data_IF_252167001014
#
_entry.id   IF_252167001014
#
_cell.length_a   1.000
_cell.length_b   1.000
_cell.length_c   1.000
_cell.angle_alpha   90.00
_cell.angle_beta   90.00
_cell.angle_gamma   90.00
#
_symmetry.space_group_name_H-M   'P 1'
#
loop_
_entity.id
_entity.type
_entity.pdbx_description
1 polymer ?
#
# COMPACT_ATOMS: atom_id res chain seq x y z
N UNK A 1 -18.06 34.35 -17.43
CA UNK A 1 -16.57 33.44 -18.29
C UNK A 1 -15.84 32.78 -17.11
N UNK A 2 -16.05 31.44 -17.22
CA UNK A 2 -15.47 29.93 -16.50
C UNK A 2 -14.24 30.42 -16.04
N UNK A 3 -14.12 31.15 -14.97
CA UNK A 3 -12.14 31.23 -14.59
C UNK A 3 -11.51 29.31 -15.36
N UNK A 4 -11.17 29.41 -16.11
CA UNK A 4 -10.08 28.49 -15.79
C UNK A 4 -8.99 27.53 -14.59
N UNK A 5 -9.17 27.19 -14.17
CA UNK A 5 -8.43 26.47 -12.89
C UNK A 5 -7.33 26.52 -13.62
N UNK A 6 -6.15 26.54 -12.86
CA UNK A 6 -4.98 25.71 -13.22
C UNK A 6 -4.39 24.61 -12.91
N UNK A 7 -4.63 23.50 -13.91
CA UNK A 7 -4.11 21.91 -13.16
C UNK A 7 -3.36 22.07 -12.10
N UNK A 8 -3.29 21.26 -11.17
CA UNK A 8 -2.82 21.03 -10.09
C UNK A 8 -2.53 19.85 -9.95
N UNK A 9 -2.17 18.79 -9.43
CA UNK A 9 -1.88 17.52 -8.59
C UNK A 9 -2.36 17.82 -7.56
N UNK A 10 -3.26 16.05 -7.34
CA UNK A 10 -3.29 16.48 -5.73
C UNK A 10 -2.46 16.50 -4.32
N UNK A 11 -2.74 17.08 -3.27
CA UNK A 11 -2.09 17.88 -2.75
C UNK A 11 -1.22 16.27 -1.71
N UNK A 12 -0.03 16.30 -1.89
CA UNK A 12 1.40 15.24 -1.75
C UNK A 12 1.52 14.33 -2.33
N UNK A 13 0.88 14.56 -3.80
CA UNK A 13 1.45 13.63 -4.70
C UNK A 13 2.13 14.62 -5.59
N UNK A 14 2.83 13.69 -7.15
CA UNK A 14 3.68 14.22 -7.49
C UNK A 14 3.73 13.26 -9.07
N UNK A 15 4.31 13.91 -10.17
CA UNK A 15 4.68 13.42 -11.31
C UNK A 15 6.07 13.47 -11.49
N UNK A 16 6.32 12.35 -12.41
CA UNK A 16 7.53 12.03 -12.61
C UNK A 16 7.90 12.21 -14.13
N UNK A 17 8.83 13.09 -14.65
CA UNK A 17 9.08 13.42 -16.06
C UNK A 17 10.21 12.22 -16.41
N UNK A 18 10.26 12.07 -17.79
CA UNK A 18 10.88 10.81 -18.46
C UNK A 18 12.51 10.82 -17.79
N UNK A 19 13.18 12.05 -17.66
CA UNK A 19 14.43 11.94 -16.81
C UNK A 19 14.55 10.68 -15.68
N UNK A 20 13.67 11.48 -14.53
CA UNK A 20 13.40 10.64 -13.34
C UNK A 20 12.89 9.66 -13.48
N UNK A 21 11.77 9.15 -14.68
CA UNK A 21 11.81 7.87 -14.46
C UNK A 21 12.46 7.04 -15.04
N UNK A 22 13.71 7.48 -15.68
CA UNK A 22 14.34 6.80 -16.05
C UNK A 22 15.30 5.99 -15.40
N UNK A 23 15.73 7.06 -14.26
CA UNK A 23 16.36 6.72 -12.95
C UNK A 23 15.70 6.28 -11.95
N UNK A 24 14.42 6.19 -11.89
CA UNK A 24 13.56 5.57 -11.30
C UNK A 24 13.69 3.76 -11.30
N UNK A 25 13.35 3.76 -13.09
CA UNK A 25 13.59 2.11 -13.40
C UNK A 25 15.01 1.50 -13.19
N UNK A 26 15.70 2.64 -13.54
CA UNK A 26 17.31 1.94 -13.00
C UNK A 26 17.73 1.40 -11.59
N UNK A 27 17.17 2.21 -10.67
CA UNK A 27 17.15 2.32 -9.41
C UNK A 27 16.07 0.72 -9.01
N UNK A 28 15.37 0.64 -9.47
CA UNK A 28 14.29 -0.22 -9.25
C UNK A 28 14.95 -1.92 -10.03
N UNK A 29 15.65 -1.82 -10.66
CA UNK A 29 16.20 -2.71 -11.58
C UNK A 29 17.40 -3.45 -10.86
N UNK A 30 18.08 -2.73 -10.09
CA UNK A 30 19.04 -2.69 -9.02
C UNK A 30 18.76 -3.37 -7.98
N UNK A 31 17.32 -2.63 -7.44
CA UNK A 31 17.27 -3.52 -6.18
C UNK A 31 16.52 -4.71 -6.67
N UNK A 32 15.92 -5.16 -7.93
CA UNK A 32 15.10 -6.07 -8.14
C UNK A 32 16.07 -7.26 -8.39
N UNK A 33 17.15 -6.82 -8.79
CA UNK A 33 18.28 -7.97 -9.12
C UNK A 33 19.13 -8.50 -7.88
N UNK A 34 19.14 -7.50 -6.75
CA UNK A 34 19.38 -8.06 -5.63
C UNK A 34 18.72 -8.72 -5.04
N UNK A 35 17.04 -9.02 -5.24
CA UNK A 35 16.27 -9.84 -4.35
C UNK A 35 16.30 -10.51 -5.13
N UNK A 36 16.31 -10.99 -6.56
CA UNK A 36 16.35 -12.27 -7.39
C UNK A 36 17.15 -13.05 -6.98
N UNK A 37 18.45 -12.48 -6.90
CA UNK A 37 20.01 -12.62 -6.10
C UNK A 37 19.79 -13.69 -4.75
N UNK A 38 18.97 -13.30 -4.01
CA UNK A 38 18.89 -13.67 -2.92
C UNK A 38 17.58 -14.69 -2.98
N UNK A 39 17.51 -14.63 -4.02
CA UNK A 39 16.11 -16.04 -4.08
C UNK A 39 14.20 -15.34 -3.70
N UNK A 40 14.23 -14.25 -3.87
CA UNK A 40 13.23 -13.87 -3.37
C UNK A 40 12.11 -13.65 -4.86
N UNK A 41 11.10 -13.92 -4.48
CA UNK A 41 10.07 -14.67 -5.75
C UNK A 41 8.99 -13.29 -5.59
N UNK A 42 9.21 -12.13 -6.71
CA UNK A 42 8.69 -10.67 -7.01
C UNK A 42 6.65 -11.54 -7.02
N UNK A 43 5.88 -10.91 -6.26
CA UNK A 43 4.57 -10.57 -6.52
C UNK A 43 4.22 -9.19 -6.80
N UNK A 44 2.92 -9.44 -6.90
CA UNK A 44 2.02 -8.15 -7.12
C UNK A 44 0.79 -8.24 -6.22
N UNK A 45 0.45 -7.52 -5.60
CA UNK A 45 -1.19 -7.37 -5.04
C UNK A 45 -2.05 -5.95 -5.48
N UNK A 46 -3.25 -5.84 -5.53
CA UNK A 46 -4.40 -4.81 -5.85
C UNK A 46 -3.86 -3.64 -4.76
N UNK A 47 -3.87 -2.47 -5.90
CA UNK A 47 -3.76 -0.98 -4.92
C UNK A 47 -5.03 -1.07 -3.73
N UNK A 48 -5.97 -1.67 -3.76
CA UNK A 48 -7.47 -1.77 -3.47
C UNK A 48 -7.46 -2.70 -2.39
N UNK A 49 -7.91 -2.41 -1.45
CA UNK A 49 -7.86 -3.64 -0.10
C UNK A 49 -9.25 -3.35 0.34
N UNK A 50 -9.92 -4.57 0.62
CA UNK A 50 -10.94 -4.54 1.69
C UNK A 50 -10.93 -3.50 3.14
N UNK A 51 -11.76 -2.78 3.54
CA UNK A 51 -11.45 -2.00 4.88
C UNK A 51 -11.27 -2.78 5.96
N UNK A 52 -12.09 -4.09 5.86
CA UNK A 52 -11.84 -4.97 6.63
C UNK A 52 -10.80 -5.99 6.92
N UNK A 53 -9.37 -5.34 6.24
CA UNK A 53 -8.43 -6.31 5.81
C UNK A 53 -7.25 -4.99 6.68
N UNK A 54 -7.43 -4.14 6.09
CA UNK A 54 -6.87 -2.79 6.41
C UNK A 54 -7.15 -2.21 8.18
N UNK A 55 -8.42 -2.12 8.30
CA UNK A 55 -8.18 -1.56 9.53
C UNK A 55 -8.02 -2.42 10.70
N UNK A 56 -7.66 -1.59 11.81
CA UNK A 56 -7.54 -2.19 13.06
C UNK A 56 -5.91 -3.12 12.97
N UNK A 57 -5.03 -3.04 12.03
CA UNK A 57 -3.62 -3.57 12.23
C UNK A 57 -2.37 -2.40 12.07
N UNK A 58 -2.94 -0.76 12.25
CA UNK A 58 -1.81 0.10 12.57
C UNK A 58 -1.95 1.20 13.31
N UNK A 59 -3.11 0.61 14.48
CA UNK A 59 -3.36 1.34 15.42
C UNK A 59 -4.14 2.14 14.93
N UNK A 60 -4.89 2.93 16.58
CA UNK A 60 -5.42 3.62 15.68
C UNK A 60 -5.42 5.43 15.27
N UNK A 61 -4.12 6.05 15.12
CA UNK A 61 -3.41 6.54 14.16
C UNK A 61 -3.44 6.19 12.73
N UNK A 62 -2.71 4.89 12.18
CA UNK A 62 -2.80 4.73 11.16
C UNK A 62 -4.12 4.27 11.01
N UNK A 63 -5.07 3.69 11.16
CA UNK A 63 -6.39 3.46 10.61
C UNK A 63 -7.13 5.58 10.52
N UNK A 64 -6.77 6.34 10.61
CA UNK A 64 -6.96 7.76 10.46
C UNK A 64 -6.27 7.94 9.36
N UNK A 65 -4.89 7.48 9.00
CA UNK A 65 -3.76 8.06 7.98
C UNK A 65 -4.36 6.56 6.41
N UNK A 66 -5.57 5.86 6.61
CA UNK A 66 -5.82 5.21 5.61
C UNK A 66 -6.59 5.94 4.39
N UNK A 67 -6.61 5.89 3.09
CA UNK A 67 -7.51 6.71 2.11
C UNK A 67 -8.08 6.07 2.18
N UNK A 68 -9.57 6.07 2.43
CA UNK A 68 -10.56 5.34 2.49
C UNK A 68 -11.63 5.86 1.00
N UNK A 69 -11.86 5.02 -0.02
CA UNK A 69 -12.80 4.96 -0.91
C UNK A 69 -14.19 4.69 -0.90
N UNK A 70 -14.96 6.26 -1.25
CA UNK A 70 -16.33 6.11 -1.14
C UNK A 70 -16.89 4.81 -2.12
N UNK A 71 -18.09 4.37 -2.18
CA UNK A 71 -18.63 3.13 -2.98
C UNK A 71 -18.84 3.66 -4.42
N UNK A 72 -19.02 3.17 -4.88
CA UNK A 72 -19.42 3.79 -6.61
C UNK A 72 -21.08 3.62 -6.63
N UNK A 73 -21.56 5.05 -7.31
CA UNK A 73 -23.10 4.54 -7.56
C UNK A 73 -23.54 5.74 -6.12
N UNK A 74 -24.90 5.59 -6.30
CA UNK A 74 -25.75 6.19 -5.46
C UNK A 74 -24.91 5.39 -4.14
N UNK A 75 -24.14 5.70 -3.36
CA UNK A 75 -23.53 5.66 -2.02
C UNK A 75 -24.05 5.73 -0.58
N UNK A 76 -25.35 7.01 -0.67
CA UNK A 76 -26.06 6.87 0.15
C UNK A 76 -27.74 6.10 0.55
N UNK A 77 -27.69 5.40 -1.04
CA UNK A 77 -28.98 4.40 -0.81
C UNK A 77 -29.25 3.65 0.15
N UNK A 78 -28.08 2.88 0.74
CA UNK A 78 -28.12 2.24 1.92
C UNK A 78 -27.67 2.13 3.05
N UNK A 79 -27.68 3.68 3.28
CA UNK A 79 -27.36 4.33 4.19
C UNK A 79 -28.75 4.15 5.57
N UNK A 80 -28.42 3.92 6.64
CA UNK A 80 -29.01 3.71 7.98
C UNK A 80 -29.26 4.82 8.35
N UNK A 81 -30.61 5.47 8.43
CA UNK A 81 -30.35 6.77 9.58
C UNK A 81 -30.41 7.86 8.70
N UNK A 82 -30.56 9.30 9.26
CA UNK A 82 -30.32 10.32 8.51
C UNK A 82 -28.59 10.76 8.47
N UNK A 83 -28.10 10.58 7.15
CA UNK A 83 -26.44 10.87 6.52
C UNK A 83 -26.04 11.99 7.27
N UNK A 84 -26.74 13.22 7.66
CA UNK A 84 -26.13 14.28 8.47
C UNK A 84 -26.13 14.00 9.42
N UNK A 85 -26.63 13.57 10.07
CA UNK A 85 -27.30 13.49 11.79
C UNK A 85 -25.77 12.13 12.27
N UNK A 86 -25.74 11.60 11.46
CA UNK A 86 -24.94 10.06 11.94
C UNK A 86 -23.56 10.56 12.38
N UNK A 87 -22.88 11.85 11.64
CA UNK A 87 -21.44 12.26 11.75
C UNK A 87 -20.57 11.18 10.91
N UNK A 88 -19.44 11.52 10.86
CA UNK A 88 -18.70 10.99 9.96
C UNK A 88 -18.05 9.33 10.09
N UNK A 89 -17.78 9.51 11.70
CA UNK A 89 -17.48 8.12 12.04
C UNK A 89 -18.77 6.54 11.97
N UNK A 90 -19.90 6.98 11.98
CA UNK A 90 -21.01 6.25 12.06
C UNK A 90 -21.70 5.91 10.20
N UNK A 91 -21.15 7.31 9.70
CA UNK A 91 -21.85 7.13 8.25
C UNK A 91 -20.65 6.44 7.19
N UNK A 92 -19.13 6.27 7.65
CA UNK A 92 -18.15 5.92 6.92
C UNK A 92 -18.01 4.45 6.98
N UNK A 93 -18.20 3.86 7.50
CA UNK A 93 -18.43 2.09 7.10
C UNK A 93 -19.48 1.82 6.44
N UNK A 94 -20.63 2.98 6.35
CA UNK A 94 -21.89 2.54 5.51
C UNK A 94 -21.50 2.97 3.78
N UNK A 95 -20.78 3.95 3.69
CA UNK A 95 -20.43 4.39 2.26
C UNK A 95 -19.34 3.98 1.74
N UNK A 96 -18.37 3.43 2.57
CA UNK A 96 -16.75 2.96 2.24
C UNK A 96 -16.23 1.65 2.89
N UNK A 97 -16.38 0.51 1.50
CA UNK A 97 -15.78 -0.78 1.97
C UNK A 97 -14.59 -1.00 1.40
N UNK A 98 -13.82 -0.39 0.78
CA UNK A 98 -12.24 -0.19 0.37
C UNK A 98 -11.43 0.77 0.53
N UNK A 99 -10.18 0.73 0.69
CA UNK A 99 -9.22 1.53 1.02
C UNK A 99 -8.52 1.77 -0.37
N UNK A 100 -7.14 2.65 0.04
CA UNK A 100 -6.09 2.25 -0.48
C UNK A 100 -4.62 1.63 0.42
N UNK A 101 -3.89 0.79 -0.17
CA UNK A 101 -3.35 -0.14 1.09
C UNK A 101 -2.23 1.31 0.99
N UNK A 102 -2.06 0.96 2.43
CA UNK A 102 -1.42 1.83 3.19
C UNK A 102 0.28 1.19 3.52
N UNK A 103 0.89 0.10 3.19
CA UNK A 103 1.93 -0.65 3.48
C UNK A 103 1.75 -1.97 2.23
N UNK A 104 2.85 -2.43 2.24
CA UNK A 104 2.94 -3.87 1.45
C UNK A 104 2.92 -5.09 2.39
N UNK A 105 3.19 -5.17 3.80
CA UNK A 105 2.76 -6.21 4.41
C UNK A 105 1.74 -6.77 4.73
N UNK A 106 0.41 -5.93 5.00
CA UNK A 106 -1.25 -6.52 5.21
C UNK A 106 -1.59 -6.79 4.24
N UNK A 107 -1.40 -6.18 2.73
CA UNK A 107 -1.80 -6.72 1.60
C UNK A 107 -0.97 -8.41 1.51
N UNK A 108 0.30 -8.62 1.72
CA UNK A 108 1.02 -9.64 1.96
C UNK A 108 0.45 -10.74 2.42
N UNK A 109 0.48 -10.06 3.97
CA UNK A 109 -0.48 -11.48 5.11
C UNK A 109 -1.81 -11.89 4.36
N UNK A 110 -2.65 -11.12 3.71
CA UNK A 110 -3.93 -12.00 3.56
C UNK A 110 -3.41 -12.76 1.79
N UNK A 111 -2.41 -12.17 0.93
CA UNK A 111 -2.19 -13.02 0.36
C UNK A 111 -1.54 -14.51 0.63
N UNK A 112 -0.72 -14.57 1.50
CA UNK A 112 -0.49 -16.09 2.14
C UNK A 112 -1.39 -16.66 2.66
N UNK A 113 -2.60 -16.06 3.28
CA UNK A 113 -3.21 -16.77 3.76
C UNK A 113 -4.46 -17.08 2.34
N UNK A 114 -4.71 -16.48 1.78
CA UNK A 114 -5.20 -17.22 0.60
C UNK A 114 -4.61 -17.59 -0.16
N UNK A 115 -3.72 -17.63 -0.51
CA UNK A 115 -2.76 -19.07 -1.12
C UNK A 115 -2.02 -19.98 -0.74
N UNK A 116 -2.17 -20.22 0.68
CA UNK A 116 -1.48 -21.15 1.62
C UNK A 116 -0.94 -22.38 0.98
N UNK A 117 -1.82 -22.86 0.84
CA UNK A 117 -1.78 -24.18 -0.13
C UNK A 117 -0.89 -24.75 -1.50
N UNK A 118 -0.70 -23.42 -2.19
CA UNK A 118 0.15 -23.15 -2.93
C UNK A 118 1.34 -22.77 -3.21
N UNK A 119 1.65 -22.47 -2.16
CA UNK A 119 2.92 -21.63 -1.27
C UNK A 119 3.80 -22.18 -1.16
N UNK A 120 4.92 -22.88 -1.34
CA UNK A 120 6.40 -23.76 -1.01
C UNK A 120 6.73 -22.66 0.25
N UNK A 121 6.85 -23.63 1.38
CA UNK A 121 7.43 -22.81 2.86
C UNK A 121 8.83 -23.45 3.14
N UNK A 122 9.83 -22.47 3.14
CA UNK A 122 9.72 -20.75 3.35
C UNK A 122 9.64 -20.16 2.15
N UNK A 123 8.72 -19.37 2.22
CA UNK A 123 8.01 -18.23 0.78
C UNK A 123 9.27 -16.88 1.27
N UNK A 124 9.57 -16.73 0.52
CA UNK A 124 11.03 -15.64 0.56
C UNK A 124 9.92 -14.86 -1.23
N UNK A 125 9.24 -13.28 -0.56
CA UNK A 125 8.82 -12.89 -1.11
C UNK A 125 9.52 -11.11 -1.48
N UNK A 126 9.37 -10.56 -2.77
CA UNK A 126 9.85 -9.58 -3.33
C UNK A 126 8.88 -8.66 -3.29
N UNK A 127 8.60 -7.53 -2.97
CA UNK A 127 7.52 -6.28 -3.85
C UNK A 127 8.05 -4.80 -3.82
N UNK A 128 7.79 -4.66 -5.05
CA UNK A 128 8.11 -3.13 -5.29
C UNK A 128 6.77 -2.11 -5.81
N UNK A 129 6.10 -2.08 -5.41
CA UNK A 129 4.90 -0.94 -5.70
C UNK A 129 4.32 0.41 -4.62
N UNK A 130 3.41 1.24 -5.44
CA UNK A 130 3.32 1.88 -4.67
C UNK A 130 2.19 1.85 -3.40
N UNK A 131 2.19 2.95 -2.11
CA UNK A 131 1.51 2.73 -1.20
C UNK A 131 1.08 3.88 -1.15
N UNK A 132 -0.10 4.34 -0.18
CA UNK A 132 -0.37 5.92 -0.27
C UNK A 132 -1.55 5.91 1.38
N UNK A 133 -0.41 7.06 1.86
CA UNK A 133 -0.71 7.60 3.59
C UNK A 133 -1.30 8.61 3.02
N UNK A 134 -2.57 9.25 4.19
CA UNK A 134 -3.06 10.44 4.55
C UNK A 134 -2.02 11.25 5.33
N UNK A 135 -1.02 11.02 5.29
CA UNK A 135 -0.07 12.35 6.35
C UNK A 135 -0.53 13.44 5.45
N UNK A 136 -0.02 14.21 6.79
CA UNK A 136 0.47 15.90 6.46
C UNK A 136 1.71 16.23 5.58
N UNK A 137 2.14 16.33 3.92
CA UNK A 137 2.94 16.58 3.50
C UNK A 137 3.78 17.67 3.94
N UNK A 138 4.56 17.28 3.71
CA UNK A 138 6.07 17.85 3.95
C UNK A 138 7.40 17.53 3.07
N UNK A 139 8.45 18.39 3.08
CA UNK A 139 9.58 18.03 2.37
C UNK A 139 10.08 16.62 2.31
N UNK A 140 10.04 15.60 1.47
CA UNK A 140 10.63 14.08 1.65
C UNK A 140 8.87 13.44 1.97
N UNK A 141 8.01 13.74 2.67
CA UNK A 141 7.11 12.79 2.73
C UNK A 141 5.92 13.52 1.82
N UNK A 142 5.88 12.79 1.20
CA UNK A 142 4.92 12.20 0.28
C UNK A 142 3.30 11.82 0.46
N UNK A 143 2.02 11.33 0.30
CA UNK A 143 1.30 10.40 -0.10
C UNK A 143 1.05 9.56 -0.52
N UNK A 144 1.89 9.57 -1.47
CA UNK A 144 1.72 8.58 -2.15
C UNK A 144 3.46 7.77 -2.99
N UNK A 145 3.81 6.79 -2.76
CA UNK A 145 5.56 6.88 -2.56
C UNK A 145 5.36 4.91 -2.70
N UNK A 146 6.62 4.61 -3.43
CA UNK A 146 6.97 3.60 -3.59
C UNK A 146 7.68 2.70 -2.21
N UNK A 147 7.24 1.09 -1.73
CA UNK A 147 7.75 0.54 -1.31
C UNK A 147 8.62 -0.34 -1.75
N UNK A 148 10.03 -0.92 -1.58
CA UNK A 148 10.81 -2.10 -1.69
C UNK A 148 10.60 -3.08 -0.61
N UNK A 149 10.48 -4.21 -0.75
CA UNK A 149 9.93 -4.92 0.71
C UNK A 149 10.18 -6.08 0.48
N UNK A 150 11.12 -6.46 1.12
CA UNK A 150 11.66 -7.91 1.52
C UNK A 150 11.22 -9.13 2.59
N UNK A 151 10.57 -10.03 2.30
CA UNK A 151 9.74 -10.82 3.42
C UNK A 151 10.24 -12.58 3.42
N UNK A 152 10.34 -13.11 4.81
CA UNK A 152 10.24 -14.21 4.66
C UNK A 152 9.56 -14.71 5.27
N UNK A 153 8.67 -15.80 5.44
CA UNK A 153 7.65 -16.37 5.85
C UNK A 153 7.83 -17.74 6.03
N UNK A 154 7.16 -18.27 7.17
CA UNK A 154 7.25 -19.90 7.38
C UNK A 154 8.75 -20.39 7.82
N UNK A 155 9.32 -19.54 8.32
CA UNK A 155 10.67 -20.70 9.13
C UNK A 155 11.13 -19.05 10.52
N UNK A 156 11.47 -19.90 11.45
CA UNK A 156 11.97 -19.59 12.71
C UNK A 156 13.70 -19.70 13.05
N UNK A 157 13.93 -19.53 12.01
CA UNK A 157 15.77 -19.70 11.84
C UNK A 157 16.30 -18.05 11.63
N UNK A 158 17.12 -18.31 12.59
CA UNK A 158 17.77 -16.64 13.07
C UNK A 158 18.66 -16.25 11.83
N UNK A 159 18.84 -17.41 10.50
CA UNK A 159 19.57 -17.09 9.32
C UNK A 159 19.36 -16.28 8.44
N UNK A 160 17.38 -15.88 8.74
CA UNK A 160 16.38 -15.18 7.74
C UNK A 160 17.08 -13.72 8.44
N UNK A 161 17.14 -13.68 9.40
CA UNK A 161 18.03 -12.11 9.90
C UNK A 161 18.76 -11.57 9.52
N UNK A 162 20.27 -12.45 9.02
CA UNK A 162 21.39 -12.76 8.87
C UNK A 162 21.47 -12.64 6.88
N UNK A 163 20.71 -13.15 6.44
CA UNK A 163 20.53 -13.41 5.04
C UNK A 163 19.65 -11.82 4.59
N UNK A 164 18.76 -11.53 5.26
CA UNK A 164 18.01 -10.12 5.03
C UNK A 164 19.35 -8.63 5.04
N UNK A 165 20.34 -8.81 6.26
CA UNK A 165 21.10 -7.83 6.71
C UNK A 165 22.26 -7.60 5.51
N UNK A 166 22.68 -9.11 4.76
CA UNK A 166 23.60 -9.51 3.72
C UNK A 166 22.76 -8.82 2.32
N UNK A 167 21.90 -8.81 1.96
CA UNK A 167 20.51 -8.66 0.85
C UNK A 167 20.99 -6.83 1.37
N UNK A 168 20.78 -6.09 2.48
CA UNK A 168 20.40 -5.24 2.41
C UNK A 168 22.19 -4.11 2.23
N UNK A 169 23.36 -5.41 2.41
CA UNK A 169 24.64 -4.37 2.38
C UNK A 169 24.82 -4.82 0.80
N UNK A 170 24.36 -5.36 -0.26
CA UNK A 170 24.59 -6.18 -1.12
C UNK A 170 23.94 -4.41 -2.11
#
# INVERSE_FOLDING_TARGET
MKVLQKPTNARGTRDFGPKEMALRTHVFSIIKGHFEAFGFQTIETPAIENLSVLTGKYGEEGDQLLFKIINSGDYLSKVIGDPIALGSKALLPQISEKGLRYDLTVPFARFVAMNRNDLAFPFRRSQIQPVWRADRPQKGRYREFYQCDADIIGSDSLVNEAELIALFQS
#
